data_IF_125110174835
#
_entry.id   IF_125110174835
#
_cell.length_a   1.000
_cell.length_b   1.000
_cell.length_c   1.000
_cell.angle_alpha   90.00
_cell.angle_beta   90.00
_cell.angle_gamma   90.00
#
_symmetry.space_group_name_H-M   'P 1'
#
loop_
_entity.id
_entity.type
_entity.pdbx_description
1 polymer ?
#
# COMPACT_ATOMS: atom_id res chain seq x y z
N UNK A 1 -32.67 -3.03 -1.78
CA UNK A 1 -31.82 -2.27 -3.16
C UNK A 1 -33.71 -2.11 -3.81
N UNK A 2 -34.25 -3.03 -4.49
CA UNK A 2 -35.01 -2.86 -5.25
C UNK A 2 -36.38 -1.60 -4.46
N UNK A 3 -36.80 -2.11 -3.46
CA UNK A 3 -37.86 -1.41 -2.92
C UNK A 3 -37.59 0.17 -2.49
N UNK A 4 -36.44 0.45 -2.54
CA UNK A 4 -35.81 2.21 -2.05
C UNK A 4 -35.81 2.85 -3.30
N UNK A 5 -36.02 1.95 -4.21
CA UNK A 5 -35.57 3.11 -5.70
C UNK A 5 -36.74 2.54 -6.54
N UNK A 6 -38.24 2.08 -5.96
CA UNK A 6 -39.15 1.86 -6.88
C UNK A 6 -39.70 3.54 -7.23
N UNK A 7 -40.18 4.10 -8.63
CA UNK A 7 -40.51 5.23 -8.61
C UNK A 7 -39.09 6.40 -8.47
N UNK A 8 -38.11 6.53 -8.40
CA UNK A 8 -36.76 6.62 -8.25
C UNK A 8 -35.88 6.69 -9.51
N UNK A 9 -35.66 7.70 -10.47
CA UNK A 9 -34.66 7.68 -11.32
C UNK A 9 -33.47 7.00 -11.61
N UNK A 10 -32.89 6.64 -12.58
CA UNK A 10 -31.32 6.80 -12.43
C UNK A 10 -29.98 7.63 -11.98
N UNK A 11 -30.47 8.74 -12.03
CA UNK A 11 -30.21 9.71 -11.66
C UNK A 11 -29.88 9.62 -9.95
N UNK A 12 -30.74 9.41 -9.40
CA UNK A 12 -30.79 8.93 -7.88
C UNK A 12 -29.56 7.92 -7.14
N UNK A 13 -29.83 6.86 -8.14
CA UNK A 13 -29.00 5.20 -7.58
C UNK A 13 -27.47 5.95 -8.28
N UNK A 14 -27.17 7.20 -9.09
CA UNK A 14 -26.13 7.14 -9.83
C UNK A 14 -25.48 8.33 -8.33
N UNK A 15 -26.23 8.87 -7.72
CA UNK A 15 -25.95 9.99 -6.41
C UNK A 15 -25.72 9.31 -5.44
N UNK A 16 -26.70 8.55 -4.85
CA UNK A 16 -26.49 7.66 -3.62
C UNK A 16 -25.38 6.75 -3.62
N UNK A 17 -25.11 6.17 -4.92
CA UNK A 17 -23.93 5.42 -5.56
C UNK A 17 -22.68 6.18 -5.21
N UNK A 18 -22.17 7.24 -5.44
CA UNK A 18 -21.43 8.30 -5.66
C UNK A 18 -20.99 8.42 -4.00
N UNK A 19 -21.92 9.18 -3.20
CA UNK A 19 -21.88 9.48 -1.91
C UNK A 19 -21.19 8.22 -1.08
N UNK A 20 -21.96 6.78 -1.29
CA UNK A 20 -21.26 5.51 -1.16
C UNK A 20 -19.65 5.78 -1.09
N UNK A 21 -19.33 6.09 -2.64
CA UNK A 21 -18.00 5.79 -2.92
C UNK A 21 -17.34 6.43 -2.84
N UNK A 22 -17.63 8.15 -2.38
CA UNK A 22 -16.76 9.16 -1.68
C UNK A 22 -16.79 8.60 -0.26
N UNK A 23 -17.71 8.49 0.67
CA UNK A 23 -17.56 8.22 2.27
C UNK A 23 -16.70 6.87 2.15
N UNK A 24 -16.47 5.83 1.72
CA UNK A 24 -15.43 4.58 1.05
C UNK A 24 -14.21 5.08 1.56
N UNK A 25 -13.52 6.10 0.26
CA UNK A 25 -12.93 6.78 -0.06
C UNK A 25 -12.36 7.91 0.82
N UNK A 26 -12.77 8.49 1.63
CA UNK A 26 -12.37 9.38 2.19
C UNK A 26 -11.20 8.67 3.43
N UNK A 27 -11.08 7.84 4.21
CA UNK A 27 -10.45 7.42 5.09
C UNK A 27 -8.92 7.05 4.36
N UNK A 28 -9.03 6.29 3.29
CA UNK A 28 -8.14 6.35 2.57
C UNK A 28 -6.84 7.52 2.10
N UNK A 29 -7.66 8.39 1.66
CA UNK A 29 -7.48 9.48 0.99
C UNK A 29 -6.79 10.61 2.01
N UNK A 30 -7.42 10.30 3.54
CA UNK A 30 -7.13 10.98 4.52
C UNK A 30 -5.88 10.40 5.03
N UNK A 31 -5.25 9.46 4.97
CA UNK A 31 -3.97 8.61 5.65
C UNK A 31 -3.29 8.75 4.47
N UNK A 32 -3.21 8.93 3.04
CA UNK A 32 -2.10 9.31 2.32
C UNK A 32 -1.68 10.62 2.18
N UNK A 33 -2.95 11.57 2.97
CA UNK A 33 -2.54 12.98 2.90
C UNK A 33 -1.15 13.47 4.38
N UNK A 34 -1.82 12.49 5.26
CA UNK A 34 -1.39 12.30 6.47
C UNK A 34 0.26 11.81 6.11
N UNK A 35 0.32 10.85 5.61
CA UNK A 35 1.47 10.39 5.09
C UNK A 35 2.61 11.53 4.47
N UNK A 36 1.83 11.89 3.34
CA UNK A 36 2.53 12.77 2.12
C UNK A 36 2.63 14.00 2.77
N UNK A 37 2.03 14.73 4.30
CA UNK A 37 2.32 16.12 4.88
C UNK A 37 3.53 15.89 5.58
N UNK A 38 3.89 14.29 5.68
CA UNK A 38 5.64 14.14 6.69
C UNK A 38 6.24 13.59 5.93
N UNK A 39 6.90 13.94 4.81
CA UNK A 39 8.03 13.16 4.26
C UNK A 39 9.29 12.57 5.36
N UNK A 40 9.64 12.83 6.38
CA UNK A 40 10.71 12.67 7.26
C UNK A 40 9.86 11.09 7.84
N UNK A 41 8.78 11.12 8.51
CA UNK A 41 8.17 9.96 8.78
C UNK A 41 7.90 8.74 7.77
N UNK A 42 7.51 9.19 6.35
CA UNK A 42 7.12 8.64 5.25
C UNK A 42 8.78 7.85 4.69
N UNK A 43 9.81 8.82 4.93
CA UNK A 43 11.57 8.09 5.22
C UNK A 43 11.52 7.39 5.87
N UNK A 44 11.41 7.21 7.16
CA UNK A 44 11.81 6.42 8.07
C UNK A 44 10.65 5.27 8.20
N UNK A 45 9.32 5.15 7.65
CA UNK A 45 8.74 3.72 7.56
C UNK A 45 9.35 3.43 6.58
N UNK A 46 9.44 4.31 5.18
CA UNK A 46 10.37 3.04 4.07
C UNK A 46 11.54 2.38 4.27
N UNK A 47 12.71 3.13 5.05
CA UNK A 47 13.93 2.81 5.87
C UNK A 47 13.39 1.29 6.79
N UNK A 48 12.35 1.67 7.56
CA UNK A 48 12.08 -0.01 7.81
C UNK A 48 11.88 -1.09 7.31
N UNK A 49 10.91 -0.66 5.99
CA UNK A 49 10.44 -1.74 5.07
C UNK A 49 11.28 -2.21 4.61
N UNK A 50 13.11 -1.26 4.37
CA UNK A 50 13.53 -1.86 3.22
C UNK A 50 14.77 -2.63 4.60
N UNK A 51 14.98 -2.45 5.25
CA UNK A 51 15.49 -3.45 6.49
C UNK A 51 15.09 -4.91 6.44
N UNK A 52 13.66 -4.55 6.34
CA UNK A 52 13.34 -6.07 6.30
C UNK A 52 13.39 -6.76 4.94
N UNK A 53 13.08 -6.14 4.35
CA UNK A 53 13.22 -6.57 2.78
C UNK A 53 15.19 -7.53 2.11
N UNK A 54 15.56 -6.73 3.11
CA UNK A 54 16.96 -6.91 3.04
C UNK A 54 17.25 -8.18 4.07
N UNK A 55 17.21 -8.14 4.92
CA UNK A 55 17.00 -9.07 6.06
C UNK A 55 16.68 -10.99 5.45
N UNK A 56 15.47 -10.69 4.55
CA UNK A 56 14.73 -11.69 3.83
C UNK A 56 15.88 -11.77 2.59
N UNK A 57 15.65 -10.75 1.41
CA UNK A 57 16.36 -11.03 0.21
C UNK A 57 17.97 -11.67 0.22
N UNK A 58 18.87 -11.02 1.48
CA UNK A 58 20.35 -11.33 1.84
C UNK A 58 20.39 -13.09 1.86
N UNK A 59 19.29 -13.87 2.14
CA UNK A 59 19.52 -15.29 2.56
C UNK A 59 19.49 -15.77 1.09
N UNK A 60 18.56 -15.86 0.25
CA UNK A 60 18.63 -15.76 -1.16
C UNK A 60 19.50 -15.44 -2.24
N UNK A 61 20.50 -14.23 -1.95
CA UNK A 61 21.74 -14.18 -2.31
C UNK A 61 22.88 -14.87 -2.08
N UNK A 62 22.94 -14.87 -0.69
CA UNK A 62 23.83 -16.16 -0.20
C UNK A 62 24.03 -17.24 -1.53
N UNK A 63 22.26 -17.97 -0.66
CA UNK A 63 22.73 -19.60 -1.64
C UNK A 63 23.16 -19.20 -2.91
N UNK A 64 22.07 -18.38 -3.94
CA UNK A 64 22.62 -17.70 -4.86
C UNK A 64 24.16 -17.75 -5.30
N UNK A 65 24.98 -16.89 -4.73
CA UNK A 65 26.24 -16.52 -4.68
C UNK A 65 27.27 -18.34 -4.29
N UNK A 66 27.01 -18.60 -3.51
CA UNK A 66 27.57 -19.92 -3.10
C UNK A 66 27.19 -20.97 -4.11
N UNK A 67 25.89 -21.06 -4.89
CA UNK A 67 25.91 -21.72 -5.83
C UNK A 67 26.68 -21.48 -6.80
N UNK A 68 26.64 -20.04 -7.56
CA UNK A 68 27.87 -19.67 -8.32
C UNK A 68 29.07 -20.53 -8.43
N UNK A 69 29.30 -20.04 -6.64
CA UNK A 69 30.98 -19.92 -6.32
C UNK A 69 31.57 -18.64 -6.42
N UNK A 70 30.71 -17.53 -5.93
CA UNK A 70 31.00 -16.21 -5.30
C UNK A 70 31.70 -16.62 -4.28
N UNK A 71 32.68 -15.50 -4.02
CA UNK A 71 33.44 -15.51 -2.95
C UNK A 71 32.68 -14.23 -2.08
N UNK A 72 31.57 -14.90 -0.85
CA UNK A 72 30.67 -14.12 0.22
C UNK A 72 31.61 -12.91 0.76
N UNK A 73 30.80 -11.53 0.14
CA UNK A 73 31.63 -9.99 0.92
C UNK A 73 31.66 -10.47 2.18
N UNK A 74 32.69 -10.05 2.59
CA UNK A 74 33.12 -10.34 3.83
C UNK A 74 32.48 -9.03 4.91
N UNK A 75 31.41 -9.37 5.43
CA UNK A 75 31.00 -8.39 6.99
C UNK A 75 30.55 -7.54 6.36
N UNK A 76 28.71 -7.60 6.76
CA UNK A 76 28.10 -6.65 7.36
C UNK A 76 27.88 -7.48 8.49
#
# INVERSE_FOLDING_TARGET
MTQEYDGRGYGDLKGDTAEIVVEFVRPIRDVVSELMSDPAELQRLMGVGAHKARATARQTLGDVYDAIGFVSLPGE
#
